data_IF_424782966919
#
_entry.id   IF_424782966919
#
_cell.length_a   1.000
_cell.length_b   1.000
_cell.length_c   1.000
_cell.angle_alpha   90.00
_cell.angle_beta   90.00
_cell.angle_gamma   90.00
#
_symmetry.space_group_name_H-M   'P 1'
#
loop_
_entity.id
_entity.type
_entity.pdbx_description
1 polymer ?
#
# COMPACT_ATOMS: atom_id res chain seq x y z
N UNK A 1 -25.26 6.15 -12.23
CA UNK A 1 -23.43 5.64 -12.02
C UNK A 1 -23.70 5.59 -13.60
N UNK A 2 -22.57 5.68 -13.86
CA UNK A 2 -22.34 5.58 -15.81
C UNK A 2 -21.09 5.13 -15.95
N UNK A 3 -20.30 4.47 -17.30
CA UNK A 3 -19.81 3.02 -17.43
C UNK A 3 -19.03 3.56 -18.68
N UNK A 4 -17.79 3.44 -18.67
CA UNK A 4 -16.69 3.78 -19.69
C UNK A 4 -16.36 2.69 -19.91
N UNK A 5 -16.40 1.84 -20.75
CA UNK A 5 -15.60 0.64 -20.88
C UNK A 5 -16.15 -0.67 -19.63
N UNK A 6 -14.39 -0.61 -19.23
CA UNK A 6 -14.24 -1.18 -17.89
C UNK A 6 -14.26 -0.34 -16.75
N UNK A 7 -14.63 1.08 -16.74
CA UNK A 7 -14.55 1.56 -15.84
C UNK A 7 -15.88 1.96 -15.24
N UNK A 8 -16.09 2.57 -14.15
CA UNK A 8 -17.37 2.67 -13.35
C UNK A 8 -17.17 4.23 -12.49
N UNK A 9 -17.88 4.98 -12.98
CA UNK A 9 -18.10 6.13 -12.19
C UNK A 9 -19.64 6.75 -10.96
N UNK A 10 -19.70 5.77 -9.80
CA UNK A 10 -20.56 6.31 -8.97
C UNK A 10 -20.65 6.82 -7.94
N UNK A 11 -21.61 7.35 -7.71
CA UNK A 11 -22.17 8.13 -6.32
C UNK A 11 -22.13 7.13 -5.47
N UNK A 12 -21.66 7.18 -3.98
CA UNK A 12 -21.44 5.94 -2.87
C UNK A 12 -22.17 7.11 -2.01
N UNK A 13 -23.01 6.67 -1.29
CA UNK A 13 -23.43 6.66 0.37
C UNK A 13 -23.12 5.87 1.72
N UNK A 14 -22.99 4.86 1.31
CA UNK A 14 -22.96 3.50 2.09
C UNK A 14 -22.29 2.38 1.07
N UNK A 15 -22.38 1.23 1.79
CA UNK A 15 -21.66 0.11 1.97
C UNK A 15 -22.21 -0.91 0.66
N UNK A 16 -23.84 -0.69 0.95
CA UNK A 16 -24.62 -0.93 -0.28
C UNK A 16 -24.18 -0.53 -1.28
N UNK A 17 -24.33 0.42 -1.41
CA UNK A 17 -24.10 1.07 -3.09
C UNK A 17 -23.11 1.16 -3.69
N UNK A 18 -21.79 1.01 -2.99
CA UNK A 18 -20.76 0.43 -2.84
C UNK A 18 -20.81 -0.62 -3.42
N UNK A 19 -21.52 -1.72 -2.91
CA UNK A 19 -21.26 -3.35 -3.07
C UNK A 19 -22.10 -3.39 -4.58
N UNK A 20 -22.95 -2.58 -5.32
CA UNK A 20 -23.78 -2.56 -6.49
C UNK A 20 -23.19 -2.26 -7.98
N UNK A 21 -21.64 -1.47 -7.60
CA UNK A 21 -20.81 -0.97 -8.70
C UNK A 21 -19.69 -1.90 -8.62
N UNK A 22 -19.29 -2.84 -7.50
CA UNK A 22 -17.81 -4.04 -7.36
C UNK A 22 -18.82 -4.81 -8.28
N UNK A 23 -17.39 -5.26 -9.45
CA UNK A 23 -17.82 -6.02 -10.56
C UNK A 23 -17.81 -7.62 -9.17
N UNK A 24 -18.54 -8.86 -9.73
CA UNK A 24 -18.50 -9.80 -9.47
C UNK A 24 -17.86 -10.65 -8.66
N UNK A 25 -16.23 -10.38 -9.58
CA UNK A 25 -15.07 -11.00 -9.21
C UNK A 25 -14.73 -10.77 -7.86
N UNK A 26 -15.04 -9.33 -6.95
CA UNK A 26 -14.70 -9.00 -6.04
C UNK A 26 -16.03 -9.26 -4.57
N UNK A 27 -17.32 -8.93 -5.40
CA UNK A 27 -18.25 -9.34 -4.26
C UNK A 27 -18.09 -10.94 -3.98
N UNK A 28 -18.01 -11.43 -4.96
CA UNK A 28 -17.64 -13.48 -4.98
C UNK A 28 -16.99 -14.20 -4.61
N UNK A 29 -16.22 -13.48 -4.17
CA UNK A 29 -14.46 -14.29 -3.34
C UNK A 29 -14.66 -14.43 -2.23
N UNK A 30 -13.79 -15.38 -1.34
CA UNK A 30 -13.82 -16.24 -0.29
C UNK A 30 -12.95 -15.08 0.40
N UNK A 31 -11.81 -14.77 -0.64
CA UNK A 31 -11.03 -13.45 0.34
C UNK A 31 -11.01 -12.23 -0.71
N UNK A 32 -10.63 -10.94 0.33
CA UNK A 32 -9.68 -10.33 -0.74
C UNK A 32 -9.14 -9.44 0.01
N UNK A 33 -7.83 -9.34 -0.53
CA UNK A 33 -6.65 -8.36 -0.42
C UNK A 33 -6.88 -7.00 -0.62
N UNK A 34 -6.48 -5.96 0.32
CA UNK A 34 -7.34 -4.64 0.16
C UNK A 34 -5.41 -3.90 0.40
N UNK A 35 -5.48 -3.27 -0.39
CA UNK A 35 -4.16 -2.26 -0.02
C UNK A 35 -4.92 -0.76 -0.26
N UNK A 36 -5.25 -0.38 1.23
CA UNK A 36 -5.60 1.20 0.78
C UNK A 36 -4.32 2.34 0.83
N UNK A 37 -4.64 3.83 0.48
CA UNK A 37 -4.19 4.51 0.60
C UNK A 37 -2.92 5.05 1.81
N UNK A 38 -2.16 4.40 2.79
CA UNK A 38 -1.44 5.21 3.75
C UNK A 38 -0.11 5.76 3.61
N UNK A 39 -0.41 6.78 3.12
CA UNK A 39 1.19 7.82 2.69
C UNK A 39 1.68 8.62 3.91
N UNK A 40 1.11 9.49 4.90
CA UNK A 40 0.71 10.58 6.22
C UNK A 40 -0.53 10.55 6.50
N UNK A 41 -0.19 11.00 8.17
CA UNK A 41 -1.53 11.60 8.35
C UNK A 41 -1.96 13.24 8.09
N UNK A 42 -1.70 13.86 7.45
CA UNK A 42 -1.85 14.64 6.51
C UNK A 42 -3.17 14.64 5.95
N UNK A 43 -3.91 15.87 5.83
CA UNK A 43 -5.17 15.55 5.19
C UNK A 43 -5.76 15.12 3.89
N UNK A 44 -6.16 14.17 3.65
CA UNK A 44 -6.49 13.43 2.29
C UNK A 44 -5.33 13.03 1.55
N UNK A 45 -4.24 12.47 2.23
CA UNK A 45 -2.65 11.71 2.30
C UNK A 45 -3.21 10.32 2.69
N UNK A 46 -3.87 10.40 3.19
CA UNK A 46 -4.41 8.42 3.20
C UNK A 46 -6.14 8.43 3.35
N UNK A 47 -6.22 7.27 3.10
CA UNK A 47 -7.50 6.14 2.94
C UNK A 47 -8.37 6.13 4.75
N UNK A 48 -8.90 7.18 4.88
CA UNK A 48 -9.43 7.10 6.02
C UNK A 48 -10.62 5.96 6.41
N UNK A 49 -10.55 5.66 8.10
CA UNK A 49 -11.70 4.71 8.51
C UNK A 49 -12.87 4.60 7.48
N UNK A 50 -13.34 5.60 7.39
CA UNK A 50 -14.67 5.48 6.74
C UNK A 50 -14.84 5.23 5.37
N UNK A 51 -13.89 5.18 4.41
CA UNK A 51 -13.58 4.61 2.92
C UNK A 51 -13.02 3.69 3.30
N UNK A 52 -11.68 3.49 4.13
CA UNK A 52 -11.68 1.96 4.07
C UNK A 52 -13.36 0.92 4.75
N UNK A 53 -13.96 1.22 5.53
CA UNK A 53 -15.56 0.82 6.37
C UNK A 53 -16.38 0.59 4.90
N UNK A 54 -16.28 1.25 3.79
CA UNK A 54 -17.17 1.53 2.88
C UNK A 54 -17.13 -0.02 2.07
N UNK A 55 -16.04 -0.02 1.76
CA UNK A 55 -15.28 -1.12 0.86
C UNK A 55 -15.25 -2.55 1.82
N UNK A 56 -14.67 -3.14 2.75
CA UNK A 56 -15.14 -3.65 4.18
C UNK A 56 -16.46 -4.42 3.85
N UNK A 57 -17.28 -3.49 4.40
CA UNK A 57 -18.83 -3.39 4.33
C UNK A 57 -19.43 -4.29 2.88
N UNK A 58 -19.18 -3.89 1.99
CA UNK A 58 -19.51 -4.31 0.67
C UNK A 58 -18.85 -5.45 0.52
N UNK A 59 -17.64 -6.21 0.79
CA UNK A 59 -17.74 -7.27 0.44
C UNK A 59 -18.08 -8.43 0.94
N UNK A 60 -17.93 -9.97 0.80
CA UNK A 60 -18.62 -11.20 1.09
C UNK A 60 -17.81 -11.49 1.79
N UNK A 61 -16.47 -11.73 1.54
CA UNK A 61 -15.34 -13.03 1.90
C UNK A 61 -14.33 -11.73 2.99
N UNK A 62 -13.44 -12.63 3.31
CA UNK A 62 -12.90 -12.06 4.54
C UNK A 62 -11.57 -11.15 3.59
N UNK A 63 -11.44 -9.96 4.14
CA UNK A 63 -10.87 -9.22 3.94
C UNK A 63 -9.45 -9.39 4.26
N UNK A 64 -7.89 -9.41 4.17
CA UNK A 64 -6.52 -9.25 4.49
C UNK A 64 -6.41 -7.70 3.71
N UNK A 65 -5.80 -6.83 4.92
CA UNK A 65 -5.90 -5.24 4.40
C UNK A 65 -4.27 -5.38 4.31
N UNK A 66 -3.39 -5.05 3.30
CA UNK A 66 -1.76 -4.66 3.38
C UNK A 66 -1.28 -3.89 3.06
N UNK A 67 -0.36 -3.48 3.81
CA UNK A 67 0.15 -1.88 3.54
C UNK A 67 2.14 -2.34 3.99
N UNK A 68 2.54 -1.35 3.34
CA UNK A 68 4.48 -0.80 3.75
C UNK A 68 4.42 -0.31 4.95
N UNK A 69 5.61 -0.44 5.43
CA UNK A 69 6.09 0.55 6.36
C UNK A 69 6.36 2.24 5.38
N UNK A 70 5.82 3.09 5.75
CA UNK A 70 7.03 4.45 5.30
C UNK A 70 6.92 5.56 6.40
N UNK A 71 8.09 6.05 6.52
CA UNK A 71 8.95 7.27 7.71
C UNK A 71 7.99 8.55 7.42
N UNK A 72 6.87 8.32 6.26
CA UNK A 72 5.56 10.04 6.36
C UNK A 72 4.80 9.48 7.33
N UNK A 73 4.61 7.92 7.94
CA UNK A 73 3.32 7.95 9.03
C UNK A 73 3.87 8.24 10.16
N UNK A 74 3.97 9.57 10.52
CA UNK A 74 4.45 9.12 11.85
C UNK A 74 3.83 10.47 12.39
N UNK A 75 3.81 10.65 13.99
CA UNK A 75 3.29 12.04 15.61
C UNK A 75 4.16 13.02 15.16
N UNK A 76 5.18 13.12 14.47
CA UNK A 76 6.21 13.94 14.25
C UNK A 76 7.28 13.95 15.72
N UNK A 77 7.17 12.88 16.42
CA UNK A 77 7.98 12.42 17.87
C UNK A 77 9.17 11.52 16.91
N UNK A 78 9.06 10.89 15.81
CA UNK A 78 10.40 9.65 15.41
C UNK A 78 11.44 10.41 15.10
N UNK A 79 12.30 9.72 16.09
CA UNK A 79 13.48 10.29 16.09
C UNK A 79 14.75 8.82 16.20
N UNK A 80 15.76 8.76 15.25
CA UNK A 80 17.10 7.30 15.11
C UNK A 80 17.95 8.14 15.98
N UNK A 81 18.53 7.10 16.46
CA UNK A 81 20.02 7.36 17.28
C UNK A 81 20.87 6.21 16.72
N UNK A 82 21.90 6.73 15.84
CA UNK A 82 23.55 5.97 15.28
C UNK A 82 24.41 5.92 16.31
N UNK A 83 24.99 4.85 16.64
CA UNK A 83 26.36 4.82 17.03
C UNK A 83 26.51 6.16 18.31
N UNK A 84 25.26 5.72 19.41
CA UNK A 84 24.94 6.10 20.47
C UNK A 84 24.91 8.27 19.87
N UNK A 85 24.31 8.52 18.81
CA UNK A 85 24.21 9.98 18.02
C UNK A 85 22.73 10.31 17.62
N UNK A 86 22.51 11.03 17.62
CA UNK A 86 20.54 11.55 16.78
C UNK A 86 21.24 11.82 15.22
N UNK A 87 20.31 10.87 14.33
CA UNK A 87 20.23 11.05 13.15
C UNK A 87 19.30 12.03 12.51
N UNK A 88 19.91 13.02 11.29
CA UNK A 88 18.50 13.85 10.94
C UNK A 88 18.04 13.33 9.26
N UNK A 89 16.72 13.87 9.58
CA UNK A 89 16.59 13.51 7.86
C UNK A 89 17.92 13.07 6.80
N UNK A 90 18.44 13.78 6.72
CA UNK A 90 19.84 14.24 5.73
C UNK A 90 20.67 12.63 5.50
N UNK A 91 20.94 12.42 6.80
CA UNK A 91 21.93 11.44 7.23
C UNK A 91 20.76 10.13 6.72
N UNK A 92 19.88 9.73 7.37
CA UNK A 92 18.40 8.87 6.40
C UNK A 92 18.78 9.15 5.36
N UNK A 93 18.36 9.68 4.64
CA UNK A 93 18.91 9.48 2.99
C UNK A 93 20.29 9.33 2.27
N UNK A 94 21.23 9.49 3.00
CA UNK A 94 22.51 9.06 2.69
C UNK A 94 22.78 7.89 3.06
N UNK A 95 22.03 7.02 3.65
CA UNK A 95 22.29 5.61 4.22
C UNK A 95 20.99 4.86 4.06
N UNK A 96 21.06 4.45 2.53
CA UNK A 96 19.80 3.34 2.05
C UNK A 96 19.45 1.98 2.39
N UNK A 97 20.81 1.61 3.36
CA UNK A 97 20.66 0.07 3.62
C UNK A 97 19.79 0.02 4.23
N UNK A 98 18.73 -0.79 4.67
CA UNK A 98 17.78 -0.52 6.35
C UNK A 98 18.26 -1.54 7.21
N UNK A 99 20.05 -1.75 6.97
CA UNK A 99 20.43 -3.04 7.52
C UNK A 99 20.45 -2.23 9.04
N UNK A 100 20.74 -0.98 9.42
CA UNK A 100 21.16 0.02 10.63
C UNK A 100 19.72 -0.24 11.24
N UNK A 101 18.42 0.15 10.50
CA UNK A 101 16.80 0.23 11.28
C UNK A 101 16.78 -1.22 12.19
N UNK A 102 17.76 -2.35 11.59
CA UNK A 102 17.54 -3.32 12.59
C UNK A 102 17.73 -3.69 13.20
N UNK A 103 18.59 -2.94 13.95
CA UNK A 103 19.36 -2.13 15.57
C UNK A 103 18.93 -1.88 16.45
N UNK A 104 19.35 -2.09 17.37
CA UNK A 104 18.79 -0.73 18.90
C UNK A 104 17.63 -0.52 18.53
N UNK A 105 16.61 -1.64 18.43
CA UNK A 105 15.38 -0.42 19.06
C UNK A 105 14.43 0.11 17.43
N UNK A 106 15.20 0.34 16.41
CA UNK A 106 14.76 1.44 15.72
C UNK A 106 14.03 1.32 15.22
N UNK A 107 13.66 -0.57 14.22
CA UNK A 107 12.53 -1.04 13.66
C UNK A 107 11.19 -1.13 14.66
N UNK A 108 11.78 -1.14 16.30
CA UNK A 108 10.29 -0.79 16.99
C UNK A 108 9.93 0.36 16.99
N UNK A 109 10.89 1.12 16.68
CA UNK A 109 10.12 2.85 16.74
C UNK A 109 9.23 2.87 15.33
N UNK A 110 10.09 2.32 14.26
CA UNK A 110 8.80 2.29 12.69
C UNK A 110 7.56 1.78 13.44
N UNK A 111 7.49 0.59 14.17
CA UNK A 111 6.22 -0.37 14.54
C UNK A 111 5.33 0.64 15.19
N UNK A 112 6.09 1.20 16.33
CA UNK A 112 5.51 1.96 17.57
C UNK A 112 4.38 3.39 16.54
N UNK A 113 4.95 3.70 15.44
CA UNK A 113 4.77 4.81 14.67
C UNK A 113 3.24 4.36 13.79
N UNK A 114 3.69 3.20 13.09
CA UNK A 114 2.56 2.87 12.52
C UNK A 114 1.42 2.32 13.28
N UNK A 115 2.22 1.51 14.40
CA UNK A 115 0.45 1.49 15.53
C UNK A 115 -0.12 2.86 16.06
N UNK A 116 0.60 3.76 16.21
CA UNK A 116 -0.42 5.21 16.71
C UNK A 116 -0.87 5.62 15.59
N UNK A 117 -0.84 5.30 14.33
CA UNK A 117 -1.20 6.03 13.08
C UNK A 117 -2.72 5.10 13.10
N UNK A 118 -2.10 4.11 13.12
CA UNK A 118 -3.33 2.72 13.34
C UNK A 118 -4.42 3.23 14.20
N UNK A 119 -4.05 3.49 14.85
CA UNK A 119 -5.09 3.71 16.75
C UNK A 119 -5.64 5.50 16.52
N UNK A 120 -5.06 6.03 15.94
CA UNK A 120 -5.86 7.58 16.14
C UNK A 120 -6.66 7.92 15.16
N UNK A 121 -6.10 6.88 14.22
CA UNK A 121 -7.30 7.09 12.84
C UNK A 121 -8.38 5.71 12.79
N UNK A 122 -8.82 5.37 14.23
CA UNK A 122 -9.69 4.41 14.51
C UNK A 122 -9.86 3.33 13.26
N UNK A 123 -8.75 2.91 12.59
CA UNK A 123 -8.26 1.86 11.51
C UNK A 123 -8.17 0.65 12.01
N UNK A 124 -7.32 0.80 13.56
CA UNK A 124 -7.25 -0.79 14.25
C UNK A 124 -9.19 -1.45 14.50
N UNK A 125 -9.49 -0.24 15.24
CA UNK A 125 -11.12 -0.53 15.22
C UNK A 125 -11.86 -1.10 14.57
N UNK A 126 -12.02 -0.61 13.36
CA UNK A 126 -12.72 -0.45 11.97
C UNK A 126 -12.08 -2.28 11.88
N UNK A 127 -10.31 -2.48 11.46
CA UNK A 127 -10.27 -3.71 11.42
C UNK A 127 -10.91 -4.61 11.77
N UNK A 128 -10.61 -4.59 13.32
CA UNK A 128 -11.02 -5.78 14.72
C UNK A 128 -12.70 -5.55 14.04
N UNK A 129 -13.62 -4.78 13.82
CA UNK A 129 -15.41 -4.37 13.64
C UNK A 129 -15.25 -5.13 12.44
N UNK A 130 -14.30 -5.60 11.43
CA UNK A 130 -14.59 -6.11 10.02
C UNK A 130 -14.24 -7.62 9.99
N UNK A 131 -13.73 -7.71 11.11
CA UNK A 131 -12.69 -9.60 11.31
C UNK A 131 -11.53 -9.55 10.12
N UNK A 132 -11.29 -8.27 9.67
CA UNK A 132 -9.97 -8.21 9.03
C UNK A 132 -8.19 -8.13 9.30
N UNK A 133 -8.03 -9.31 8.08
CA UNK A 133 -6.50 -9.42 8.59
C UNK A 133 -5.60 -7.81 8.45
N UNK A 134 -4.79 -7.74 8.77
CA UNK A 134 -3.65 -6.69 8.51
C UNK A 134 -2.62 -7.59 8.58
N UNK A 135 -1.89 -7.16 7.40
CA UNK A 135 -0.23 -7.86 6.73
C UNK A 135 0.46 -6.94 6.52
N UNK A 136 1.60 -6.14 7.52
CA UNK A 136 2.38 -5.21 7.08
C UNK A 136 3.50 -5.77 6.19
N UNK A 137 3.69 -5.42 4.88
CA UNK A 137 4.82 -5.85 3.69
C UNK A 137 5.89 -5.94 4.68
N UNK A 138 6.44 -5.02 4.64
CA UNK A 138 7.83 -4.91 5.46
C UNK A 138 8.10 -5.73 6.76
N UNK A 139 7.40 -6.23 7.12
CA UNK A 139 7.85 -6.91 8.45
C UNK A 139 7.42 -8.36 8.09
N UNK A 140 6.85 -8.88 6.75
CA UNK A 140 7.20 -10.03 6.47
C UNK A 140 8.28 -10.24 5.78
N UNK A 141 8.80 -9.10 4.73
CA UNK A 141 10.00 -9.41 3.97
C UNK A 141 11.40 -9.14 4.73
N UNK A 142 10.77 -7.79 5.67
CA UNK A 142 12.32 -7.75 7.16
C UNK A 142 12.65 -8.81 7.54
N UNK A 143 11.72 -9.89 7.78
CA UNK A 143 11.71 -11.02 8.35
C UNK A 143 12.02 -12.52 7.58
N UNK A 144 12.27 -12.14 6.17
CA UNK A 144 13.03 -13.29 5.69
C UNK A 144 11.38 -14.19 5.22
N UNK A 145 10.20 -13.60 5.34
CA UNK A 145 8.90 -14.87 5.40
C UNK A 145 8.49 -14.41 3.52
N UNK A 146 9.15 -14.44 2.89
CA UNK A 146 9.13 -13.98 1.57
C UNK A 146 9.50 -15.30 0.66
N UNK A 147 8.15 -15.35 -0.26
CA UNK A 147 8.50 -16.06 -1.60
C UNK A 147 9.80 -16.50 -2.48
N UNK A 148 10.41 -17.58 -2.61
CA UNK A 148 12.01 -17.36 -3.54
C UNK A 148 11.68 -16.43 -4.73
N UNK A 149 12.35 -15.31 -4.30
CA UNK A 149 12.71 -14.83 -5.23
C UNK A 149 13.22 -15.30 -7.31
N UNK A 150 13.47 -16.35 -7.05
CA UNK A 150 13.82 -17.14 -8.29
C UNK A 150 12.25 -17.42 -9.06
N UNK A 151 11.48 -17.77 -8.19
CA UNK A 151 10.10 -18.18 -8.30
C UNK A 151 9.17 -17.31 -8.48
N UNK A 152 9.37 -16.13 -8.06
CA UNK A 152 8.63 -15.01 -8.35
C UNK A 152 9.06 -14.23 -9.68
N UNK A 153 10.79 -14.60 -10.18
CA UNK A 153 11.10 -14.07 -10.86
C UNK A 153 10.66 -14.77 -12.25
N UNK A 154 10.68 -15.93 -12.64
CA UNK A 154 10.10 -17.06 -13.95
C UNK A 154 8.60 -16.44 -13.75
N UNK A 155 7.73 -16.04 -12.93
CA UNK A 155 6.19 -16.21 -12.86
C UNK A 155 6.05 -14.47 -13.43
N UNK A 156 6.96 -13.49 -13.49
CA UNK A 156 6.81 -12.04 -13.45
C UNK A 156 7.05 -11.93 -15.27
N UNK A 157 8.40 -12.70 -15.62
CA UNK A 157 9.27 -12.32 -16.57
C UNK A 157 7.67 -12.94 -18.11
N UNK A 158 7.54 -14.22 -17.50
CA UNK A 158 6.65 -15.10 -18.43
C UNK A 158 5.55 -14.19 -18.84
N UNK A 159 4.73 -13.60 -17.33
CA UNK A 159 3.70 -12.32 -17.83
C UNK A 159 3.99 -11.00 -18.17
N UNK A 160 4.68 -10.77 -17.46
CA UNK A 160 5.08 -9.02 -18.03
C UNK A 160 6.43 -8.72 -18.74
N UNK A 161 7.40 -9.31 -18.78
CA UNK A 161 8.67 -9.29 -18.98
C UNK A 161 9.65 -8.76 -17.67
N UNK A 162 10.64 -8.51 -18.00
CA UNK A 162 11.55 -8.66 -16.58
C UNK A 162 11.62 -7.22 -15.55
N UNK A 163 11.72 -6.69 -14.83
CA UNK A 163 11.65 -5.44 -13.71
C UNK A 163 12.95 -5.05 -14.20
N UNK A 164 13.10 -3.58 -13.80
CA UNK A 164 14.45 -2.66 -13.63
C UNK A 164 15.09 -2.98 -12.40
N UNK A 165 14.78 -3.71 -11.40
CA UNK A 165 15.57 -3.56 -10.13
C UNK A 165 15.43 -5.14 -9.56
N UNK A 166 15.88 -6.08 -9.79
CA UNK A 166 15.98 -8.02 -9.33
C UNK A 166 15.76 -7.86 -7.71
N UNK A 167 15.78 -7.36 -6.74
CA UNK A 167 15.37 -7.30 -5.72
C UNK A 167 13.62 -7.01 -5.56
N UNK A 168 13.43 -6.63 -6.29
CA UNK A 168 11.66 -6.49 -6.58
C UNK A 168 11.23 -7.79 -6.42
N UNK A 169 11.53 -8.92 -7.04
CA UNK A 169 11.48 -10.30 -7.10
C UNK A 169 10.86 -10.85 -5.54
N UNK A 170 12.25 -10.22 -4.70
CA UNK A 170 12.06 -10.84 -3.35
C UNK A 170 10.64 -9.93 -2.57
N UNK A 171 9.78 -8.83 -2.64
CA UNK A 171 9.16 -8.44 -2.30
C UNK A 171 7.68 -8.76 -2.12
N UNK A 172 7.65 -10.20 -2.25
CA UNK A 172 6.13 -11.10 -2.25
C UNK A 172 6.10 -11.41 -1.22
N UNK A 173 5.61 -11.38 0.34
CA UNK A 173 5.12 -12.19 1.77
C UNK A 173 4.76 -13.68 1.30
N UNK A 174 5.02 -14.64 1.83
CA UNK A 174 4.66 -16.18 1.54
C UNK A 174 3.03 -16.15 2.48
N UNK A 175 2.53 -15.23 3.09
CA UNK A 175 1.47 -14.76 3.84
C UNK A 175 0.52 -14.84 2.81
N UNK A 176 1.15 -14.10 1.57
CA UNK A 176 -0.23 -13.40 0.83
C UNK A 176 -0.32 -14.65 -0.66
N UNK A 177 1.17 -15.29 -0.71
CA UNK A 177 1.13 -16.34 -1.51
C UNK A 177 -0.16 -17.28 -1.19
N UNK A 178 -0.24 -17.36 -0.59
CA UNK A 178 -1.63 -17.91 -0.04
C UNK A 178 -2.94 -18.43 -0.29
N UNK A 179 -2.87 -17.11 -0.69
CA UNK A 179 -4.25 -16.31 -1.43
C UNK A 179 -4.16 -15.95 -2.98
N UNK A 180 -3.00 -16.62 -3.14
CA UNK A 180 -2.88 -16.53 -5.15
C UNK A 180 -4.37 -16.48 -5.76
N UNK A 181 -4.40 -15.73 -6.76
CA UNK A 181 -5.54 -15.97 -7.31
C UNK A 181 -6.81 -14.89 -6.68
N UNK A 182 -6.66 -14.58 -5.69
CA UNK A 182 -7.91 -14.09 -5.18
C UNK A 182 -7.69 -12.56 -5.35
N UNK A 183 -8.51 -11.68 -5.55
CA UNK A 183 -8.64 -10.23 -5.57
C UNK A 183 -7.74 -9.35 -5.28
N UNK A 184 -7.15 -8.50 -5.70
CA UNK A 184 -6.41 -7.48 -5.07
C UNK A 184 -7.00 -6.22 -4.95
N UNK A 185 -7.57 -5.20 -4.51
CA UNK A 185 -7.89 -4.00 -4.19
C UNK A 185 -7.15 -2.97 -4.23
N UNK A 186 -6.53 -2.18 -5.08
CA UNK A 186 -5.74 -0.97 -4.54
C UNK A 186 -6.86 0.12 -4.42
N UNK A 187 -7.41 0.12 -3.06
CA UNK A 187 -7.69 1.42 -2.78
C UNK A 187 -7.33 2.70 -3.01
N UNK A 188 -7.10 3.35 -3.61
CA UNK A 188 -6.68 4.92 -3.93
C UNK A 188 -6.95 5.80 -3.61
N UNK A 189 -6.82 6.57 -3.01
CA UNK A 189 -7.46 8.24 -3.07
C UNK A 189 -7.34 8.98 -3.83
N UNK A 190 -8.24 9.67 -4.31
CA UNK A 190 -7.40 11.01 -5.72
C UNK A 190 -6.57 12.06 -5.14
N UNK A 191 -5.93 12.01 -5.63
CA UNK A 191 -4.70 13.23 -5.20
C UNK A 191 -4.27 13.97 -6.40
N UNK A 192 -3.92 15.12 -6.36
CA UNK A 192 -3.34 15.49 -7.83
C UNK A 192 -3.44 16.95 -7.52
N UNK A 193 -2.38 18.17 -8.24
CA UNK A 193 -2.43 19.31 -8.10
C UNK A 193 -2.83 19.75 -9.41
N UNK A 194 -4.32 20.51 -8.89
CA UNK A 194 -5.04 21.14 -10.12
C UNK A 194 -5.20 19.50 -11.43
N UNK A 195 -4.94 18.39 -11.14
CA UNK A 195 -5.35 17.42 -11.95
C UNK A 195 -3.52 16.90 -12.57
N UNK A 196 -2.29 17.67 -12.14
CA UNK A 196 -1.27 17.18 -12.48
C UNK A 196 -0.66 16.51 -11.21
N UNK A 197 -0.25 15.08 -11.75
CA UNK A 197 0.71 13.85 -11.07
C UNK A 197 -0.65 13.38 -10.04
N UNK A 198 -1.97 13.01 -10.55
CA UNK A 198 -2.75 12.03 -10.19
C UNK A 198 -2.15 10.70 -9.22
N UNK A 199 -1.99 11.11 -8.21
CA UNK A 199 -1.90 9.37 -7.65
C UNK A 199 -2.63 9.00 -7.33
N UNK A 200 -3.13 7.84 -8.50
CA UNK A 200 -4.13 7.30 -8.21
C UNK A 200 -3.91 4.98 -8.04
N UNK A 201 -4.59 4.65 -7.94
CA UNK A 201 -4.58 3.17 -7.94
C UNK A 201 -3.41 2.28 -8.12
N UNK A 202 -2.70 2.67 -9.22
CA UNK A 202 -1.25 1.98 -9.72
C UNK A 202 -0.23 2.36 -8.91
N UNK A 203 -0.09 3.74 -8.69
CA UNK A 203 0.68 4.29 -8.09
C UNK A 203 0.83 3.90 -6.26
N UNK A 204 -0.57 3.84 -5.79
CA UNK A 204 -0.85 3.03 -4.75
C UNK A 204 -0.12 2.00 -4.21
N UNK A 205 0.27 0.90 -5.53
CA UNK A 205 1.00 -0.15 -4.80
C UNK A 205 2.56 -0.25 -4.90
N UNK A 206 3.04 1.38 -4.98
CA UNK A 206 4.64 1.30 -4.56
C UNK A 206 4.74 1.23 -3.17
N UNK A 207 3.53 1.49 -2.67
CA UNK A 207 3.53 1.29 -1.17
C UNK A 207 3.71 -0.01 -0.27
N UNK A 208 3.70 -1.14 -1.13
CA UNK A 208 4.30 -2.26 -1.08
C UNK A 208 5.96 -2.73 -1.32
N UNK A 209 6.71 -1.73 -1.85
CA UNK A 209 7.68 -1.37 -1.47
C UNK A 209 8.35 -1.53 0.02
N UNK A 210 9.13 -2.37 0.71
CA UNK A 210 8.73 -2.82 1.70
C UNK A 210 10.06 -1.40 2.66
N UNK A 211 11.14 -0.95 1.98
CA UNK A 211 11.91 0.34 1.99
C UNK A 211 10.85 1.73 2.63
N UNK A 212 11.06 1.94 3.92
CA UNK A 212 10.19 2.80 4.25
C UNK A 212 10.49 4.30 3.92
N UNK A 213 11.83 4.15 3.34
CA UNK A 213 11.76 5.45 2.58
C UNK A 213 11.98 5.26 1.42
N UNK A 214 10.95 5.76 0.54
CA UNK A 214 10.53 5.18 -0.68
C UNK A 214 11.01 5.75 -2.03
N UNK A 215 12.08 7.53 -1.93
CA UNK A 215 12.16 8.16 -2.17
C UNK A 215 13.30 7.55 -3.19
N UNK A 216 14.10 7.05 -2.81
CA UNK A 216 15.08 5.96 -3.13
C UNK A 216 14.72 5.68 -4.53
N UNK A 217 13.66 4.63 -4.79
CA UNK A 217 12.98 4.00 -5.46
C UNK A 217 12.64 5.15 -7.07
N UNK A 218 12.95 6.73 -6.61
CA UNK A 218 12.33 7.49 -7.52
C UNK A 218 13.76 7.84 -8.48
N UNK A 219 14.55 7.76 -8.27
CA UNK A 219 15.95 7.58 -8.55
C UNK A 219 15.90 9.12 -8.80
N UNK A 220 17.37 9.73 -9.46
CA UNK A 220 17.46 10.90 -9.47
C UNK A 220 16.56 12.02 -10.61
N UNK A 221 15.81 12.58 -9.86
CA UNK A 221 14.95 13.68 -10.98
C UNK A 221 13.82 12.76 -11.07
N UNK A 222 13.50 12.10 -9.94
CA UNK A 222 12.16 10.82 -10.65
C UNK A 222 12.38 10.08 -11.78
N UNK A 223 13.44 10.22 -11.83
CA UNK A 223 13.91 8.95 -13.78
C UNK A 223 12.87 7.94 -13.72
N UNK A 224 13.36 6.74 -12.47
CA UNK A 224 12.80 5.79 -12.56
C UNK A 224 11.47 5.35 -11.19
N UNK A 225 10.95 6.60 -11.17
CA UNK A 225 9.51 6.50 -10.16
C UNK A 225 8.58 5.46 -10.97
N UNK A 226 8.14 5.78 -12.31
CA UNK A 226 7.31 5.39 -13.01
C UNK A 226 7.57 3.75 -13.17
N UNK A 227 8.99 3.53 -13.54
CA UNK A 227 8.90 2.00 -14.01
C UNK A 227 8.90 1.31 -12.23
N UNK A 228 9.89 1.85 -11.36
CA UNK A 228 9.37 1.18 -10.11
C UNK A 228 7.93 1.08 -9.47
N UNK A 229 7.09 2.27 -9.95
CA UNK A 229 5.73 1.75 -9.83
C UNK A 229 5.06 0.83 -10.45
N UNK A 230 5.13 0.66 -11.99
CA UNK A 230 4.84 -0.57 -12.37
C UNK A 230 4.93 -1.81 -12.09
N UNK A 231 6.63 -1.87 -11.79
CA UNK A 231 7.36 -3.14 -11.33
C UNK A 231 6.84 -3.74 -10.44
N UNK A 232 6.45 -3.11 -9.17
CA UNK A 232 5.99 -3.65 -7.96
C UNK A 232 4.50 -3.89 -8.13
N UNK A 233 4.01 -3.56 -8.61
CA UNK A 233 2.68 -3.69 -9.84
C UNK A 233 2.73 -5.22 -10.47
N UNK A 234 3.52 -5.45 -11.14
CA UNK A 234 3.75 -6.58 -12.27
C UNK A 234 3.64 -7.78 -10.78
N UNK A 235 5.04 -7.77 -10.10
CA UNK A 235 4.96 -8.47 -8.80
C UNK A 235 3.62 -8.79 -8.30
N UNK A 236 2.81 -8.19 -7.82
CA UNK A 236 1.63 -8.63 -7.18
C UNK A 236 1.07 -9.07 -8.34
N UNK A 237 0.64 -8.52 -9.20
CA UNK A 237 -0.50 -8.46 -10.52
C UNK A 237 -0.34 -10.06 -11.15
N UNK A 238 0.82 -10.29 -11.26
CA UNK A 238 1.26 -11.74 -11.38
C UNK A 238 0.87 -12.71 -10.34
N UNK A 239 -0.10 -12.71 -9.22
CA UNK A 239 -0.32 -13.51 -8.08
C UNK A 239 -1.51 -13.52 -8.19
N UNK A 240 -2.08 -11.65 -8.53
CA UNK A 240 -2.81 -11.60 -8.08
C UNK A 240 -3.92 -11.02 -8.85
N UNK A 241 -5.89 -10.85 -8.57
CA UNK A 241 -6.32 -10.17 -9.61
C UNK A 241 -6.55 -8.55 -9.37
N UNK A 242 -5.68 -7.77 -9.68
CA UNK A 242 -5.63 -6.67 -9.05
C UNK A 242 -6.82 -5.57 -10.24
N UNK A 243 -7.82 -5.16 -8.75
CA UNK A 243 -8.72 -4.07 -8.94
C UNK A 243 -8.31 -2.78 -8.57
N UNK A 244 -8.45 -1.75 -9.58
CA UNK A 244 -8.67 -0.51 -8.74
C UNK A 244 -9.53 0.18 -8.30
N UNK A 245 -9.56 0.88 -7.46
CA UNK A 245 -10.93 1.95 -7.02
C UNK A 245 -10.13 2.90 -6.47
N UNK A 246 -10.58 4.00 -7.26
CA UNK A 246 -9.71 5.49 -6.81
C UNK A 246 -11.00 6.13 -6.03
N UNK A 247 -10.92 6.68 -4.70
CA UNK A 247 -11.78 6.63 -3.78
C UNK A 247 -11.87 8.50 -3.46
N UNK A 248 -13.08 9.48 -3.07
CA UNK A 248 -13.33 10.15 -3.18
C UNK A 248 -14.24 10.69 -2.12
N UNK A 249 -14.67 9.55 -1.35
CA UNK A 249 -16.12 9.30 -1.06
C UNK A 249 -16.56 10.73 0.36
N UNK A 250 -15.13 11.23 1.22
CA UNK A 250 -15.50 12.07 1.63
C UNK A 250 -14.95 13.61 1.29
N UNK A 251 -13.46 13.16 0.82
CA UNK A 251 -12.64 14.30 0.56
C UNK A 251 -11.76 14.06 -0.80
N UNK A 252 -11.69 14.54 -1.41
CA UNK A 252 -10.51 14.73 -2.70
C UNK A 252 -9.87 15.91 -2.79
N UNK A 253 -8.48 15.99 -2.97
CA UNK A 253 -7.98 17.25 -3.34
C UNK A 253 -7.23 17.81 -4.78
N UNK A 254 -8.21 18.40 -4.70
CA UNK A 254 -8.36 19.00 -6.19
C UNK A 254 -6.68 19.84 -6.63
N UNK A 255 -6.70 20.69 -5.47
CA UNK A 255 -5.97 22.33 -5.24
C UNK A 255 -5.35 22.33 -4.62
N UNK A 256 -4.33 22.21 -3.79
CA UNK A 256 -3.50 22.22 -2.94
C UNK A 256 -4.11 22.37 -1.43
N UNK A 257 -3.65 21.97 -0.31
CA UNK A 257 -3.74 22.27 0.79
C UNK A 257 -3.50 23.95 1.36
#
# INVERSE_FOLDING_TARGET
MERFGDVTLAKIRDSADLRKVLPSSLTGSETVIVKPNWFSPHPANYTDDHALGLLLGALDGKAIVIEGYTLEKHDGSMKFTVDGSDVNWKWVMENPDWGWVREEGRWEEIRRQDEWFLEEHGLRDLLREHEADYVNVTEEIWAGRTVDPGEVKERVEERYGPVGEEKLYGFLPEALKAHEGAPLVSLGKVKGIGGTFPSLTLKNLFGLIPDPLRSWWHGPGDARLGESIVDIARVYASYFRLHGVCEAFREATAMSP
#
